data_IF_226523613009
#
_entry.id   IF_226523613009
#
_cell.length_a   1.000
_cell.length_b   1.000
_cell.length_c   1.000
_cell.angle_alpha   90.00
_cell.angle_beta   90.00
_cell.angle_gamma   90.00
#
_symmetry.space_group_name_H-M   'P 1'
#
loop_
_entity.id
_entity.type
_entity.pdbx_description
1 polymer ?
#
# COMPACT_ATOMS: atom_id res chain seq x y z
N UNK A 1 -24.40 29.88 26.02
CA UNK A 1 -25.80 30.08 25.95
C UNK A 1 -25.99 29.28 26.80
N UNK A 2 -26.16 27.98 27.05
CA UNK A 2 -26.64 27.08 27.98
C UNK A 2 -26.26 26.96 29.38
N UNK A 3 -25.08 27.41 29.90
CA UNK A 3 -24.41 27.51 30.88
C UNK A 3 -25.03 28.92 31.55
N UNK A 4 -24.83 30.14 30.95
CA UNK A 4 -25.57 30.99 31.52
C UNK A 4 -26.83 31.24 31.32
N UNK A 5 -27.87 30.33 30.64
CA UNK A 5 -29.33 30.22 30.81
C UNK A 5 -29.79 29.59 32.36
N UNK A 6 -28.86 28.40 32.38
CA UNK A 6 -28.68 27.93 33.78
C UNK A 6 -28.75 28.64 35.06
N UNK A 7 -27.30 29.42 34.91
CA UNK A 7 -27.20 29.92 36.11
C UNK A 7 -27.76 31.14 36.20
N UNK A 8 -28.14 31.71 35.50
CA UNK A 8 -29.45 33.07 35.84
C UNK A 8 -30.91 32.53 35.79
N UNK A 9 -31.32 31.57 35.52
CA UNK A 9 -32.48 30.70 35.59
C UNK A 9 -33.48 31.28 34.39
N UNK A 10 -32.74 31.83 33.40
CA UNK A 10 -33.42 32.01 32.39
C UNK A 10 -33.77 31.06 30.96
N UNK A 11 -34.51 31.58 30.48
CA UNK A 11 -34.71 30.67 29.10
C UNK A 11 -34.01 30.91 28.35
N UNK A 12 -33.14 29.52 27.47
CA UNK A 12 -32.40 29.86 27.02
C UNK A 12 -32.34 30.84 25.32
N UNK A 13 -33.90 30.89 24.96
CA UNK A 13 -34.34 31.69 24.03
C UNK A 13 -34.03 33.25 24.11
N UNK A 14 -33.96 33.36 25.30
CA UNK A 14 -33.88 34.55 26.38
C UNK A 14 -32.49 35.36 26.57
N UNK A 15 -31.82 34.35 26.87
CA UNK A 15 -30.19 34.70 26.85
C UNK A 15 -29.80 34.80 25.32
N UNK A 16 -30.02 33.95 24.44
CA UNK A 16 -29.94 34.02 22.65
C UNK A 16 -30.25 35.28 22.49
N UNK A 17 -31.52 36.03 22.65
CA UNK A 17 -31.58 36.81 22.27
C UNK A 17 -31.17 38.21 22.70
N UNK A 18 -30.57 38.09 23.95
CA UNK A 18 -29.31 39.33 24.79
C UNK A 18 -28.13 39.15 23.96
N UNK A 19 -27.71 37.93 23.36
CA UNK A 19 -26.65 37.51 23.42
C UNK A 19 -26.01 37.89 21.94
N UNK A 20 -26.89 37.70 20.65
CA UNK A 20 -27.32 37.41 19.64
C UNK A 20 -26.15 38.42 18.68
N UNK A 21 -26.01 39.44 19.51
CA UNK A 21 -25.40 40.92 18.27
C UNK A 21 -23.94 41.03 19.06
N UNK A 22 -23.39 40.51 20.59
CA UNK A 22 -22.45 40.17 20.86
C UNK A 22 -21.65 39.33 20.31
N UNK A 23 -20.38 40.16 19.54
CA UNK A 23 -19.21 39.34 19.11
C UNK A 23 -18.86 39.04 19.90
N UNK A 24 -18.61 37.26 19.93
CA UNK A 24 -17.70 36.79 20.45
C UNK A 24 -16.41 36.31 20.64
N UNK A 25 -15.62 36.52 20.44
CA UNK A 25 -14.03 35.95 20.35
C UNK A 25 -13.46 35.20 21.41
N UNK A 26 -13.14 33.78 21.10
CA UNK A 26 -12.45 32.98 22.31
C UNK A 26 -11.55 33.26 22.86
N UNK A 27 -11.77 33.60 24.18
CA UNK A 27 -10.10 33.69 24.29
C UNK A 27 -9.38 32.44 24.45
N UNK A 28 -7.45 32.80 24.27
CA UNK A 28 -6.86 31.98 24.06
C UNK A 28 -6.95 30.36 24.79
N UNK A 29 -8.24 30.44 25.81
CA UNK A 29 -7.99 29.46 26.37
C UNK A 29 -9.51 28.48 26.00
N UNK A 30 -9.98 29.00 25.45
CA UNK A 30 -11.37 28.79 24.96
C UNK A 30 -10.84 27.91 23.56
N UNK A 31 -9.55 28.12 22.65
CA UNK A 31 -9.63 28.09 21.42
C UNK A 31 -8.49 26.73 21.91
N UNK A 32 -7.95 26.57 22.81
CA UNK A 32 -7.39 25.34 23.43
C UNK A 32 -7.69 24.27 23.90
N UNK A 33 -8.95 24.78 24.52
CA UNK A 33 -9.56 23.52 25.08
C UNK A 33 -10.42 22.95 23.63
N UNK A 34 -10.85 23.97 22.80
CA UNK A 34 -11.80 23.29 21.85
C UNK A 34 -10.52 22.61 21.18
N UNK A 35 -9.92 22.56 20.86
CA UNK A 35 -8.49 22.01 19.95
C UNK A 35 -8.20 20.39 21.08
N UNK A 36 -7.74 20.86 22.40
CA UNK A 36 -7.94 19.42 22.73
C UNK A 36 -9.19 18.56 22.95
N UNK A 37 -10.55 18.84 23.44
CA UNK A 37 -11.52 18.38 23.09
C UNK A 37 -11.79 17.56 21.48
N UNK A 38 -11.07 18.47 20.72
CA UNK A 38 -10.92 17.80 19.18
C UNK A 38 -10.20 16.62 18.96
N UNK A 39 -9.16 16.83 19.70
CA UNK A 39 -7.91 15.84 19.93
C UNK A 39 -8.11 14.53 20.32
N UNK A 40 -8.56 14.80 21.34
CA UNK A 40 -9.60 13.81 22.23
C UNK A 40 -10.83 13.03 21.22
N UNK A 41 -11.63 13.47 20.68
CA UNK A 41 -12.93 13.03 20.04
C UNK A 41 -12.16 12.07 18.70
N UNK A 42 -11.14 12.48 18.39
CA UNK A 42 -10.30 12.10 17.15
C UNK A 42 -9.50 11.00 17.40
N UNK A 43 -8.72 10.86 18.69
CA UNK A 43 -8.01 9.81 19.39
C UNK A 43 -9.27 8.28 19.31
N UNK A 44 -10.15 9.09 20.25
CA UNK A 44 -11.28 8.18 20.08
C UNK A 44 -11.78 7.14 18.94
N UNK A 45 -12.00 8.13 18.18
CA UNK A 45 -12.88 7.88 16.77
C UNK A 45 -11.77 6.37 16.37
N UNK A 46 -10.54 7.25 16.01
CA UNK A 46 -9.30 6.79 15.38
C UNK A 46 -9.23 5.01 15.92
N UNK A 47 -9.58 5.16 17.71
CA UNK A 47 -8.80 4.02 18.33
C UNK A 47 -10.54 2.78 18.16
N UNK A 48 -11.41 3.53 17.76
CA UNK A 48 -12.57 2.54 17.51
C UNK A 48 -12.55 2.08 15.92
N UNK A 49 -12.12 2.82 15.28
CA UNK A 49 -11.86 2.44 13.58
C UNK A 49 -10.95 1.40 13.77
N UNK A 50 -9.50 1.61 14.34
CA UNK A 50 -8.56 0.36 14.34
C UNK A 50 -8.86 -0.58 14.70
N UNK A 51 -9.93 -0.92 16.18
CA UNK A 51 -10.37 -1.92 16.78
C UNK A 51 -11.43 -2.72 15.59
N UNK A 52 -11.65 -1.87 14.97
CA UNK A 52 -13.07 -2.64 13.91
C UNK A 52 -11.80 -3.27 12.98
N UNK A 53 -11.30 -2.95 12.36
CA UNK A 53 -10.08 -3.16 11.31
C UNK A 53 -9.72 -4.33 12.00
N UNK A 54 -8.89 -4.55 12.99
CA UNK A 54 -8.12 -5.62 13.29
C UNK A 54 -9.30 -7.08 13.38
N UNK A 55 -10.61 -6.27 14.11
CA UNK A 55 -11.11 -7.37 14.25
C UNK A 55 -11.92 -7.68 12.97
N UNK A 56 -12.30 -7.49 11.75
CA UNK A 56 -12.33 -7.61 10.69
C UNK A 56 -11.09 -8.67 9.94
N UNK A 57 -9.41 -8.14 10.28
CA UNK A 57 -8.88 -8.64 9.95
C UNK A 57 -8.12 -9.63 10.52
N UNK A 58 -8.62 -10.07 11.85
CA UNK A 58 -8.37 -10.96 12.63
C UNK A 58 -9.25 -11.94 12.13
N UNK A 59 -10.54 -12.11 11.99
CA UNK A 59 -10.97 -12.69 11.16
C UNK A 59 -11.27 -13.28 9.98
N UNK A 60 -10.68 -13.00 9.48
CA UNK A 60 -10.49 -13.30 7.80
C UNK A 60 -9.19 -13.88 7.96
N UNK A 61 -8.41 -13.59 8.72
CA UNK A 61 -6.77 -14.62 8.87
C UNK A 61 -7.84 -15.65 9.50
N UNK A 62 -8.01 -15.83 10.80
CA UNK A 62 -8.38 -17.05 11.23
C UNK A 62 -9.70 -18.02 10.00
N UNK A 63 -9.64 -17.56 9.08
CA UNK A 63 -11.23 -18.51 8.15
C UNK A 63 -10.09 -18.49 6.96
N UNK A 64 -8.80 -18.03 6.37
CA UNK A 64 -8.12 -17.84 5.21
C UNK A 64 -8.06 -19.31 4.79
N UNK A 65 -7.64 -19.96 5.62
CA UNK A 65 -6.95 -20.95 5.90
C UNK A 65 -5.56 -21.10 4.76
N UNK A 66 -5.34 -22.67 4.13
CA UNK A 66 -3.93 -22.77 3.29
C UNK A 66 -5.01 -22.33 1.91
N UNK A 67 -3.53 -21.95 0.66
CA UNK A 67 -3.58 -21.53 -0.45
C UNK A 67 -3.26 -22.30 -1.01
N UNK A 68 -4.28 -22.68 -1.98
CA UNK A 68 -4.10 -23.98 -2.98
C UNK A 68 -3.35 -23.50 -3.94
N UNK A 69 -3.03 -24.29 -4.75
CA UNK A 69 -2.09 -24.64 -6.10
C UNK A 69 -2.95 -23.17 -7.16
N UNK A 70 -4.04 -23.67 -6.87
CA UNK A 70 -5.01 -22.77 -8.12
C UNK A 70 -5.27 -21.28 -7.88
N UNK A 71 -5.31 -20.99 -6.14
CA UNK A 71 -5.63 -19.92 -5.67
C UNK A 71 -4.47 -19.01 -6.04
N UNK A 72 -3.18 -19.48 -5.67
CA UNK A 72 -1.74 -18.99 -6.11
C UNK A 72 -1.58 -18.71 -7.72
N UNK A 73 -1.88 -19.84 -8.41
CA UNK A 73 -1.96 -19.38 -9.66
C UNK A 73 -2.65 -18.51 -9.98
N UNK A 74 -4.28 -18.12 -9.72
CA UNK A 74 -4.78 -17.09 -10.02
C UNK A 74 -4.33 -15.73 -9.17
N UNK A 75 -4.06 -15.91 -8.16
CA UNK A 75 -3.57 -14.99 -7.55
C UNK A 75 -2.28 -14.29 -7.94
N UNK A 76 -1.29 -15.25 -8.28
CA UNK A 76 0.24 -14.67 -9.03
C UNK A 76 -0.07 -14.29 -10.78
N UNK A 77 -0.76 -14.72 -11.21
CA UNK A 77 -1.40 -14.28 -12.35
C UNK A 77 -1.66 -12.77 -12.43
N UNK A 78 -2.79 -12.87 -11.70
CA UNK A 78 -3.97 -11.64 -11.64
C UNK A 78 -2.73 -9.93 -10.89
N UNK A 79 -2.13 -10.51 -10.04
CA UNK A 79 -1.40 -9.88 -9.58
C UNK A 79 0.24 -9.26 -10.25
N UNK A 80 0.37 -10.21 -11.65
CA UNK A 80 1.50 -9.97 -12.19
C UNK A 80 0.66 -8.92 -13.49
N UNK A 81 -0.38 -9.36 -13.93
CA UNK A 81 -1.47 -8.61 -14.69
C UNK A 81 -1.48 -7.17 -14.32
N UNK A 82 -1.45 -6.71 -12.92
CA UNK A 82 -1.63 -5.49 -12.58
C UNK A 82 -0.58 -5.03 -12.29
N UNK A 83 0.76 -5.34 -11.89
CA UNK A 83 2.21 -4.53 -11.55
C UNK A 83 3.00 -4.99 -12.66
N UNK A 84 2.91 -5.87 -13.21
CA UNK A 84 4.00 -6.65 -13.78
C UNK A 84 3.82 -5.73 -15.83
N UNK A 85 5.08 -6.18 -16.39
CA UNK A 85 5.52 -5.00 -17.83
C UNK A 85 5.01 -6.33 -18.35
N UNK A 86 3.57 -5.85 -19.24
CA UNK A 86 2.94 -6.39 -20.69
C UNK A 86 3.57 -6.36 -21.76
N UNK A 87 3.49 -7.31 -22.45
CA UNK A 87 3.42 -7.05 -24.19
C UNK A 87 2.58 -6.67 -25.17
N UNK A 88 2.85 -5.40 -25.70
CA UNK A 88 2.26 -4.94 -26.79
C UNK A 88 1.97 -5.13 -28.11
N UNK A 89 1.01 -5.49 -29.03
CA UNK A 89 0.89 -6.42 -30.11
C UNK A 89 1.88 -5.14 -31.12
N UNK A 90 2.57 -3.81 -31.19
CA UNK A 90 3.47 -3.91 -31.77
C UNK A 90 4.62 -3.80 -31.48
N UNK A 91 5.19 -3.93 -30.03
CA UNK A 91 6.18 -4.53 -29.04
C UNK A 91 6.42 -5.88 -28.41
N UNK A 92 6.28 -6.84 -28.98
CA UNK A 92 6.07 -8.25 -28.40
C UNK A 92 7.91 -8.84 -27.90
N UNK A 93 7.05 -8.68 -26.28
CA UNK A 93 8.21 -8.74 -25.22
C UNK A 93 7.43 -10.05 -24.38
N UNK A 94 7.79 -11.55 -24.44
CA UNK A 94 6.62 -12.07 -23.38
C UNK A 94 8.23 -12.54 -22.27
N UNK A 95 8.34 -11.51 -21.48
CA UNK A 95 9.33 -11.82 -20.17
C UNK A 95 8.70 -11.05 -18.95
N UNK A 96 9.28 -12.30 -17.76
CA UNK A 96 8.45 -11.60 -16.49
C UNK A 96 9.13 -10.41 -15.95
N UNK A 97 8.47 -9.74 -15.91
CA UNK A 97 9.21 -8.42 -15.29
C UNK A 97 8.18 -7.63 -14.42
N UNK A 98 8.22 -7.54 -12.91
CA UNK A 98 7.65 -7.66 -12.06
C UNK A 98 8.28 -6.11 -10.95
N UNK A 99 7.43 -5.39 -10.85
CA UNK A 99 7.92 -4.20 -9.95
C UNK A 99 7.18 -4.13 -9.02
N UNK A 100 7.42 -3.73 -7.31
CA UNK A 100 6.58 -3.43 -6.05
C UNK A 100 7.49 -3.05 -5.30
N UNK A 101 6.81 -1.65 -4.51
CA UNK A 101 7.37 -1.27 -3.10
C UNK A 101 6.67 -2.12 -2.01
N UNK A 102 5.87 -3.20 -2.58
CA UNK A 102 5.61 -3.76 -1.00
C UNK A 102 6.31 -5.64 -0.76
N UNK A 103 6.91 -5.47 -0.05
CA UNK A 103 8.19 -7.51 0.30
C UNK A 103 6.16 -7.96 -0.08
N UNK A 104 5.17 -7.87 0.83
CA UNK A 104 4.24 -9.31 0.39
C UNK A 104 4.06 -9.31 -1.07
N UNK A 105 3.64 -8.33 -1.62
CA UNK A 105 3.78 -8.52 -3.39
C UNK A 105 4.86 -9.17 -4.05
N UNK A 106 5.82 -8.59 -3.27
CA UNK A 106 7.49 -9.72 -3.54
C UNK A 106 7.18 -10.81 -3.69
N UNK A 107 7.08 -11.38 -2.27
CA UNK A 107 7.20 -12.77 -2.25
C UNK A 107 6.38 -13.14 -2.64
N UNK A 108 5.27 -12.75 -2.94
CA UNK A 108 3.60 -13.55 -3.51
C UNK A 108 4.34 -13.82 -5.09
N UNK A 109 5.00 -12.94 -5.80
CA UNK A 109 5.26 -13.64 -7.12
C UNK A 109 6.26 -14.42 -6.92
N UNK A 110 7.21 -14.29 -6.56
CA UNK A 110 8.15 -15.61 -6.01
C UNK A 110 7.84 -16.51 -5.88
N UNK A 111 6.98 -16.92 -4.84
CA UNK A 111 6.10 -18.46 -4.15
C UNK A 111 5.65 -18.74 -5.59
N UNK A 112 4.59 -17.87 -6.24
CA UNK A 112 4.42 -18.21 -7.85
C UNK A 112 4.90 -18.75 -8.39
N UNK A 113 5.85 -18.01 -8.94
CA UNK A 113 7.30 -18.20 -9.76
C UNK A 113 8.15 -19.91 -9.73
N UNK A 114 8.11 -20.03 -8.09
CA UNK A 114 8.70 -21.59 -7.59
C UNK A 114 7.68 -22.31 -8.41
N UNK A 115 5.80 -22.36 -7.86
CA UNK A 115 5.41 -22.74 -8.28
C UNK A 115 4.95 -23.32 -9.58
N UNK A 116 5.20 -22.31 -10.71
CA UNK A 116 5.70 -22.68 -12.13
C UNK A 116 7.01 -23.58 -12.12
N UNK A 117 7.87 -24.07 -11.61
CA UNK A 117 8.91 -24.29 -11.33
C UNK A 117 10.06 -23.42 -12.05
N UNK A 118 10.24 -22.73 -11.59
CA UNK A 118 11.42 -21.39 -11.98
C UNK A 118 11.74 -21.24 -11.39
N UNK A 119 13.37 -21.97 -11.50
CA UNK A 119 14.66 -22.05 -10.62
C UNK A 119 14.94 -20.66 -9.90
N UNK A 120 15.61 -20.11 -8.40
CA UNK A 120 15.78 -19.10 -8.59
C UNK A 120 16.99 -18.04 -9.01
N UNK A 121 17.88 -19.10 -9.64
CA UNK A 121 18.99 -18.69 -10.33
C UNK A 121 18.28 -18.01 -11.33
N UNK A 122 16.89 -18.17 -11.90
CA UNK A 122 16.98 -17.26 -13.16
C UNK A 122 16.32 -15.89 -12.97
N UNK A 123 16.37 -15.94 -11.06
CA UNK A 123 15.95 -14.30 -11.11
C UNK A 123 16.94 -13.41 -11.12
N UNK A 124 16.49 -12.33 -11.86
CA UNK A 124 17.93 -11.07 -11.10
C UNK A 124 16.88 -9.89 -10.75
N UNK A 125 17.60 -9.54 -9.40
CA UNK A 125 16.89 -8.49 -8.35
C UNK A 125 17.53 -7.17 -8.77
N UNK A 126 16.97 -6.27 -8.76
CA UNK A 126 17.67 -4.63 -8.88
C UNK A 126 16.71 -3.65 -8.42
N UNK A 127 17.01 -2.52 -6.96
CA UNK A 127 16.47 -1.78 -6.79
C UNK A 127 16.30 -0.80 -7.20
N UNK A 128 15.18 0.28 -7.13
CA UNK A 128 14.26 0.99 -8.17
C UNK A 128 14.35 2.06 -7.28
N UNK A 129 15.25 3.44 -6.88
CA UNK A 129 14.97 4.30 -5.83
C UNK A 129 15.71 5.30 -5.78
N UNK A 130 15.20 6.21 -5.21
CA UNK A 130 15.90 7.63 -5.42
C UNK A 130 17.55 7.95 -5.24
N UNK A 131 18.20 8.63 -6.11
CA UNK A 131 19.29 9.22 -5.68
C UNK A 131 19.55 9.92 -3.98
N UNK A 132 18.64 10.73 -3.62
CA UNK A 132 18.55 11.11 -2.50
C UNK A 132 18.84 10.30 -1.26
N UNK A 133 18.02 8.69 -1.13
CA UNK A 133 17.89 7.68 -0.56
C UNK A 133 18.99 7.24 0.01
N UNK A 134 18.99 6.18 1.21
CA UNK A 134 19.76 5.50 1.73
C UNK A 134 20.17 4.13 0.54
N UNK A 135 20.72 3.93 -0.32
CA UNK A 135 21.08 3.13 -0.94
C UNK A 135 21.00 1.73 -0.88
N UNK A 136 22.35 1.86 -0.04
CA UNK A 136 22.81 0.11 0.87
C UNK A 136 22.37 0.00 1.83
N UNK A 137 21.22 0.57 2.83
CA UNK A 137 20.10 0.61 3.90
C UNK A 137 18.95 -0.59 2.36
N UNK A 138 18.60 0.24 1.79
CA UNK A 138 17.61 -0.19 0.63
C UNK A 138 18.02 -1.19 -0.16
N UNK A 139 19.04 -1.53 -0.72
CA UNK A 139 19.80 -2.83 -0.83
C UNK A 139 20.11 -4.17 -0.13
N UNK A 140 20.21 -3.58 1.36
CA UNK A 140 20.31 -4.48 2.17
C UNK A 140 19.18 -5.35 2.80
N UNK A 141 17.77 -4.07 2.82
CA UNK A 141 16.51 -4.45 3.19
C UNK A 141 15.84 -5.40 2.24
N UNK A 142 16.15 -4.94 0.62
CA UNK A 142 15.57 -6.01 -0.21
C UNK A 142 16.28 -7.51 -0.41
N UNK A 143 17.89 -7.54 0.27
CA UNK A 143 18.14 -8.63 -0.21
C UNK A 143 17.85 -9.62 1.17
N UNK A 144 17.25 -8.57 2.29
CA UNK A 144 16.73 -9.84 3.33
C UNK A 144 15.54 -10.33 3.23
N UNK A 145 14.80 -9.60 2.35
CA UNK A 145 13.25 -9.95 2.13
C UNK A 145 13.17 -11.22 1.09
N UNK A 146 14.12 -10.83 -0.19
CA UNK A 146 14.24 -12.11 -1.09
C UNK A 146 14.84 -13.04 -0.64
N UNK A 147 15.71 -13.10 0.58
CA UNK A 147 16.72 -14.70 1.14
C UNK A 147 17.48 -14.35 0.09
N UNK A 148 18.40 -13.55 -0.64
CA UNK A 148 19.65 -13.64 -1.04
C UNK A 148 20.84 -12.81 -0.74
N UNK A 149 22.18 -13.04 -0.60
CA UNK A 149 23.20 -11.55 -0.51
C UNK A 149 22.68 -10.72 -1.23
N UNK A 150 23.52 -9.57 -0.62
CA UNK A 150 23.08 -8.51 -0.86
C UNK A 150 24.16 -8.30 -2.93
N UNK A 151 25.44 -8.55 -3.06
CA UNK A 151 25.90 -9.03 -4.08
C UNK A 151 25.26 -9.78 -5.10
N UNK A 152 24.39 -10.34 -5.02
CA UNK A 152 23.41 -10.93 -5.97
C UNK A 152 22.26 -9.86 -6.38
N UNK A 153 22.18 -8.60 -6.33
CA UNK A 153 21.61 -7.50 -6.43
C UNK A 153 22.16 -6.93 -7.71
N UNK A 154 21.56 -6.73 -8.73
CA UNK A 154 21.86 -6.06 -9.78
C UNK A 154 21.89 -4.24 -9.53
N UNK A 155 23.66 -3.99 -9.85
CA UNK A 155 23.12 -2.00 -9.60
C UNK A 155 21.90 -1.56 -9.61
N UNK A 156 21.55 -0.84 -8.41
CA UNK A 156 20.00 0.22 -8.31
C UNK A 156 19.89 1.02 -9.69
N UNK A 157 19.15 1.40 -10.17
CA UNK A 157 18.25 2.09 -10.80
C UNK A 157 18.27 3.27 -10.15
N UNK A 158 18.74 4.61 -10.12
CA UNK A 158 18.49 5.80 -9.26
C UNK A 158 17.41 6.52 -10.05
N UNK A 159 16.74 6.76 -9.72
CA UNK A 159 15.67 8.25 -9.94
C UNK A 159 16.02 9.60 -9.61
N UNK A 160 16.42 10.05 -10.44
CA UNK A 160 16.83 11.60 -10.68
C UNK A 160 15.61 12.24 -9.76
N UNK A 161 16.08 13.30 -9.24
CA UNK A 161 15.07 14.44 -8.98
C UNK A 161 14.21 15.03 -9.72
N UNK A 162 12.80 15.23 -9.74
CA UNK A 162 12.38 16.55 -10.36
C UNK A 162 11.95 17.35 -9.78
N UNK A 163 12.40 18.55 -10.19
CA UNK A 163 12.44 19.62 -9.09
C UNK A 163 10.50 20.15 -9.24
N UNK A 164 9.82 19.78 -10.05
CA UNK A 164 8.32 19.97 -10.35
C UNK A 164 6.95 18.86 -9.06
N UNK A 165 8.33 18.00 -8.75
CA UNK A 165 7.32 17.20 -7.54
C UNK A 165 8.32 17.61 -6.11
N UNK A 166 6.91 17.96 -5.17
CA UNK A 166 7.57 17.40 -3.67
C UNK A 166 7.31 16.32 -3.00
N UNK A 167 8.08 15.71 -3.22
CA UNK A 167 8.24 14.28 -2.21
C UNK A 167 7.53 14.38 -0.93
N UNK A 168 6.54 13.27 -0.77
CA UNK A 168 6.24 13.13 0.91
C UNK A 168 6.75 12.08 1.59
N UNK A 169 7.19 10.64 1.06
CA UNK A 169 8.11 9.62 1.56
C UNK A 169 9.63 10.20 1.24
N UNK A 170 10.33 10.77 2.28
CA UNK A 170 11.59 10.81 2.44
C UNK A 170 12.10 10.24 3.56
N UNK A 171 11.65 9.87 4.63
CA UNK A 171 11.58 8.74 6.05
C UNK A 171 12.40 7.86 5.85
N UNK A 172 13.43 7.67 6.66
CA UNK A 172 14.13 6.33 6.88
C UNK A 172 13.30 4.98 6.85
N UNK A 173 11.91 4.90 6.27
CA UNK A 173 11.90 3.15 6.26
C UNK A 173 11.16 3.51 4.36
N UNK A 174 12.10 4.28 3.67
CA UNK A 174 11.93 4.65 2.12
C UNK A 174 13.08 3.44 1.65
N UNK A 175 12.79 2.21 1.14
CA UNK A 175 13.88 0.96 0.73
C UNK A 175 13.39 1.24 -1.19
N UNK A 176 12.63 2.07 -1.46
CA UNK A 176 12.03 1.94 -3.21
C UNK A 176 11.32 0.74 -3.72
N UNK A 177 11.42 0.57 -4.53
CA UNK A 177 10.79 -0.60 -5.46
C UNK A 177 11.86 -1.73 -5.86
N UNK A 178 11.43 -2.79 -5.25
CA UNK A 178 12.49 -4.05 -5.92
C UNK A 178 11.43 -4.24 -7.47
N UNK A 179 12.59 -4.30 -8.38
CA UNK A 179 12.25 -5.01 -9.65
C UNK A 179 12.87 -6.77 -9.74
N UNK A 180 11.94 -7.64 -10.07
CA UNK A 180 12.44 -8.88 -10.03
C UNK A 180 12.27 -8.78 -12.15
N UNK A 181 13.19 -9.81 -12.12
CA UNK A 181 13.40 -9.80 -13.63
C UNK A 181 13.99 -11.43 -13.99
N UNK A 182 12.69 -12.14 -14.68
CA UNK A 182 12.73 -13.80 -14.95
C UNK A 182 13.65 -14.19 -16.24
N UNK A 183 14.51 -14.36 -15.96
CA UNK A 183 15.61 -15.04 -17.54
C UNK A 183 14.71 -15.83 -18.32
N UNK A 184 14.82 -15.59 -19.54
CA UNK A 184 13.91 -17.10 -20.40
C UNK A 184 12.90 -17.09 -20.20
N UNK A 185 12.03 -16.57 -19.66
CA UNK A 185 10.33 -16.40 -19.49
C UNK A 185 9.27 -16.41 -19.78
N UNK A 186 9.52 -17.11 -21.27
CA UNK A 186 8.45 -16.66 -22.33
C UNK A 186 7.39 -17.77 -22.10
N UNK A 187 7.86 -18.96 -21.69
CA UNK A 187 6.84 -20.22 -21.35
C UNK A 187 5.88 -19.72 -19.95
N UNK A 188 6.62 -19.13 -18.88
CA UNK A 188 5.99 -18.82 -17.66
C UNK A 188 5.10 -17.68 -18.50
N UNK A 189 5.34 -16.64 -19.16
CA UNK A 189 4.79 -15.32 -19.20
C UNK A 189 3.57 -15.44 -20.16
N UNK A 190 3.57 -16.92 -20.89
CA UNK A 190 2.57 -17.79 -21.79
C UNK A 190 1.09 -18.13 -20.97
N UNK A 191 1.64 -18.71 -19.45
CA UNK A 191 0.92 -19.02 -18.70
C UNK A 191 0.39 -18.41 -18.18
N UNK A 192 1.09 -17.12 -17.77
CA UNK A 192 -0.07 -16.08 -17.12
C UNK A 192 -0.64 -15.35 -18.10
N UNK A 193 -0.59 -15.00 -18.84
CA UNK A 193 -1.63 -14.20 -19.41
C UNK A 193 -2.41 -15.11 -20.10
N UNK A 194 -2.58 -16.58 -20.67
CA UNK A 194 -3.49 -17.95 -20.50
C UNK A 194 -4.34 -18.00 -19.29
N UNK A 195 -4.03 -17.66 -17.87
CA UNK A 195 -4.84 -17.81 -16.54
C UNK A 195 -5.37 -16.50 -16.53
N UNK A 196 -4.72 -15.23 -16.79
CA UNK A 196 -5.27 -14.15 -16.92
C UNK A 196 -6.67 -14.06 -17.92
N UNK A 197 -6.25 -14.65 -18.95
CA UNK A 197 -7.53 -14.77 -20.16
C UNK A 197 -8.59 -15.66 -19.74
N UNK A 198 -8.16 -16.78 -19.32
CA UNK A 198 -9.36 -17.91 -18.39
C UNK A 198 -10.27 -17.13 -17.40
N UNK A 199 -9.48 -16.40 -16.36
CA UNK A 199 -10.42 -15.52 -15.65
C UNK A 199 -11.01 -14.90 -15.76
N UNK A 200 -10.42 -13.60 -17.06
CA UNK A 200 -11.11 -12.46 -17.67
C UNK A 200 -12.34 -13.38 -17.72
N UNK A 201 -12.57 -14.47 -19.00
CA UNK A 201 -13.88 -15.08 -19.51
C UNK A 201 -14.47 -15.79 -18.04
N UNK A 202 -14.17 -16.31 -17.31
CA UNK A 202 -15.03 -16.47 -16.33
C UNK A 202 -15.93 -15.69 -15.70
N UNK A 203 -15.19 -14.33 -15.44
CA UNK A 203 -15.82 -13.32 -14.97
C UNK A 203 -17.27 -12.61 -16.02
N UNK A 204 -16.71 -13.10 -17.57
CA UNK A 204 -17.51 -12.05 -18.53
C UNK A 204 -18.74 -13.07 -18.47
N UNK A 205 -18.80 -14.26 -18.18
CA UNK A 205 -19.94 -15.28 -18.10
C UNK A 205 -20.50 -15.53 -16.57
N UNK A 206 -20.48 -14.87 -16.28
CA UNK A 206 -21.52 -14.56 -14.95
C UNK A 206 -22.33 -12.95 -14.83
N UNK A 207 -22.03 -12.28 -15.85
CA UNK A 207 -22.71 -11.24 -16.13
C UNK A 207 -23.72 -11.70 -17.32
#
# INVERSE_FOLDING_TARGET
VPEIARELGLAKSTVWLITKDIVWTPGPDGASRRAAAGRAYWAKENALRQAERDRVTNGVLESFGELTDRELQIAGAVAYWAEGTKSKPWKLRERLNFINSDPDMILLFIVWLERLGVDRSRLKYRVNIHESADVPAAEAYWADVVGVPVEQLDRATLKRHNPKTVRKNTGEAYNGCLVITVTKSAPEYRIMDGTWSAVAKAVRSRR
#
